data_IF_571404613030
#
_entry.id   IF_571404613030
#
_cell.length_a   1.000
_cell.length_b   1.000
_cell.length_c   1.000
_cell.angle_alpha   90.00
_cell.angle_beta   90.00
_cell.angle_gamma   90.00
#
_symmetry.space_group_name_H-M   'P 1'
#
loop_
_entity.id
_entity.type
_entity.pdbx_description
1 polymer ?
#
# COMPACT_ATOMS: atom_id res chain seq x y z
N UNK A 1 -27.43 4.55 -19.16
CA UNK A 1 -26.92 4.10 -19.93
C UNK A 1 -25.08 3.16 -19.32
N UNK A 2 -25.83 2.42 -19.29
CA UNK A 2 -24.91 0.66 -18.51
C UNK A 2 -23.55 0.74 -19.46
N UNK A 3 -22.14 1.05 -18.61
CA UNK A 3 -20.33 1.10 -19.16
C UNK A 3 -20.52 -0.04 -19.85
N UNK A 4 -19.77 -0.55 -20.41
CA UNK A 4 -19.11 -2.05 -21.73
C UNK A 4 -17.76 -2.23 -19.89
N UNK A 5 -17.72 -3.19 -19.89
CA UNK A 5 -16.81 -4.03 -19.35
C UNK A 5 -15.49 -3.45 -19.57
N UNK A 6 -14.69 -3.54 -20.36
CA UNK A 6 -13.60 -2.81 -20.82
C UNK A 6 -13.50 -1.36 -20.14
N UNK A 7 -14.48 -0.26 -20.71
CA UNK A 7 -14.65 0.87 -20.12
C UNK A 7 -14.49 0.49 -18.68
N UNK A 8 -15.70 0.05 -18.25
CA UNK A 8 -15.27 0.07 -16.71
C UNK A 8 -13.98 -0.74 -16.07
N UNK A 9 -13.26 -1.74 -16.42
CA UNK A 9 -11.80 -2.00 -16.54
C UNK A 9 -10.81 -1.10 -16.37
N UNK A 10 -11.12 -0.46 -17.48
CA UNK A 10 -9.43 0.87 -17.98
C UNK A 10 -9.89 1.91 -16.87
N UNK A 11 -11.43 2.33 -16.74
CA UNK A 11 -11.83 3.26 -15.39
C UNK A 11 -10.68 3.03 -13.81
N UNK A 12 -11.52 1.75 -14.05
CA UNK A 12 -10.95 1.58 -12.30
C UNK A 12 -9.34 1.33 -12.34
N UNK A 13 -8.96 0.62 -13.38
CA UNK A 13 -7.31 0.94 -13.33
C UNK A 13 -6.54 2.04 -13.38
N UNK A 14 -6.92 3.66 -14.05
CA UNK A 14 -6.67 4.82 -13.86
C UNK A 14 -6.81 5.15 -13.00
N UNK A 15 -8.07 5.32 -12.09
CA UNK A 15 -8.70 5.22 -10.98
C UNK A 15 -8.15 4.89 -9.66
N UNK A 16 -7.62 3.74 -9.15
CA UNK A 16 -6.63 2.95 -8.68
C UNK A 16 -5.24 3.66 -8.81
N UNK A 17 -4.42 3.79 -10.12
CA UNK A 17 -3.24 4.25 -10.00
C UNK A 17 -3.74 5.97 -9.56
N UNK A 18 -4.33 6.85 -9.68
CA UNK A 18 -4.27 7.64 -9.49
C UNK A 18 -4.53 8.07 -7.58
N UNK A 19 -4.76 7.19 -7.50
CA UNK A 19 -5.70 6.72 -5.93
C UNK A 19 -4.58 6.43 -5.19
N UNK A 20 -3.46 5.56 -5.59
CA UNK A 20 -2.18 4.76 -5.33
C UNK A 20 -1.50 5.98 -5.08
N UNK A 21 -1.19 6.96 -6.10
CA UNK A 21 0.07 8.05 -6.03
C UNK A 21 -0.51 8.86 -5.06
N UNK A 22 -1.58 9.63 -4.54
CA UNK A 22 -2.15 10.60 -3.50
C UNK A 22 -1.14 9.83 -2.18
N UNK A 23 -1.74 8.54 -1.45
CA UNK A 23 -0.96 8.69 -0.38
C UNK A 23 0.35 7.96 -0.68
N UNK A 24 1.13 8.14 -1.81
CA UNK A 24 2.80 8.09 -2.23
C UNK A 24 3.16 9.51 -1.84
N UNK A 25 2.35 10.65 -2.44
CA UNK A 25 2.90 12.16 -2.07
C UNK A 25 2.60 12.54 -0.85
N UNK A 26 1.72 11.95 -0.21
CA UNK A 26 1.71 12.36 1.10
C UNK A 26 2.65 11.90 1.79
N UNK A 27 3.01 10.60 1.90
CA UNK A 27 3.98 10.19 2.12
C UNK A 27 5.86 10.44 2.07
N UNK A 28 5.55 11.24 1.08
CA UNK A 28 6.77 12.26 0.66
C UNK A 28 6.87 13.07 1.27
N UNK A 29 5.98 13.76 1.30
CA UNK A 29 5.86 15.53 1.72
C UNK A 29 5.98 14.76 3.25
N UNK A 30 5.30 14.16 4.05
CA UNK A 30 5.27 14.18 5.14
C UNK A 30 5.97 13.20 6.00
N UNK A 31 6.39 12.47 5.29
CA UNK A 31 7.44 11.65 6.00
C UNK A 31 8.79 11.09 5.06
N UNK A 32 8.99 12.07 4.34
CA UNK A 32 10.37 12.06 3.45
C UNK A 32 10.68 10.74 2.93
N UNK A 33 9.42 9.97 2.42
CA UNK A 33 9.29 8.40 1.95
C UNK A 33 10.29 8.42 0.91
N UNK A 34 10.74 9.05 -0.20
CA UNK A 34 11.51 9.27 -1.18
C UNK A 34 12.95 8.70 -0.57
N UNK A 35 13.55 8.87 0.75
CA UNK A 35 14.75 9.92 0.81
C UNK A 35 14.88 8.69 2.41
N UNK A 36 14.01 8.56 3.43
CA UNK A 36 14.04 8.44 4.94
C UNK A 36 14.36 6.98 5.09
N UNK A 37 13.88 5.85 4.03
CA UNK A 37 14.47 4.46 3.85
C UNK A 37 15.49 4.57 3.86
N UNK A 38 16.80 5.30 3.01
CA UNK A 38 18.15 4.78 3.55
C UNK A 38 18.97 5.09 4.60
N UNK A 39 18.19 5.94 5.65
CA UNK A 39 18.46 6.27 7.03
C UNK A 39 19.03 5.51 7.61
N UNK A 40 19.57 5.01 8.70
CA UNK A 40 19.68 4.50 9.53
C UNK A 40 18.61 3.91 10.77
N UNK A 41 17.92 2.82 10.87
CA UNK A 41 16.90 2.34 11.14
C UNK A 41 16.46 3.04 12.81
N UNK A 42 17.22 3.57 14.08
CA UNK A 42 16.24 4.22 14.72
C UNK A 42 16.24 5.92 14.28
N UNK A 43 16.94 6.06 12.86
CA UNK A 43 16.60 7.86 12.48
C UNK A 43 15.12 7.47 11.72
N UNK A 44 15.13 6.29 11.24
CA UNK A 44 13.88 5.70 10.14
C UNK A 44 12.46 5.89 11.28
N UNK A 45 12.83 5.23 12.74
CA UNK A 45 11.61 5.41 13.67
C UNK A 45 11.66 6.53 14.60
N UNK A 46 12.67 7.05 14.65
CA UNK A 46 12.25 8.54 14.94
C UNK A 46 11.84 9.73 14.35
N UNK A 47 11.66 9.45 12.93
CA UNK A 47 11.27 10.31 12.11
C UNK A 47 9.46 9.68 11.97
N UNK A 48 9.49 8.44 12.24
CA UNK A 48 7.82 7.90 12.30
C UNK A 48 7.00 8.26 13.20
N UNK A 49 7.81 8.31 14.01
CA UNK A 49 6.98 8.66 15.55
C UNK A 49 7.17 10.41 15.38
N UNK A 50 7.70 11.24 15.07
CA UNK A 50 7.40 12.34 14.43
C UNK A 50 6.34 13.18 13.90
N UNK A 51 6.24 11.98 12.91
CA UNK A 51 4.95 12.20 11.82
C UNK A 51 3.66 11.88 12.22
N UNK A 52 3.37 11.20 13.57
CA UNK A 52 2.86 11.02 14.63
C UNK A 52 0.94 9.99 13.91
N UNK A 53 -0.33 10.57 14.65
CA UNK A 53 -1.16 9.63 13.80
C UNK A 53 -1.68 9.48 12.68
N UNK A 54 -1.17 11.24 11.83
CA UNK A 54 -1.61 11.37 10.34
C UNK A 54 -0.95 10.71 9.73
N UNK A 55 0.61 9.92 9.87
CA UNK A 55 1.51 9.27 8.85
C UNK A 55 0.61 7.84 9.36
N UNK A 56 0.02 7.20 10.55
CA UNK A 56 -0.37 6.08 10.62
C UNK A 56 -1.87 6.02 9.66
N UNK A 57 -2.73 7.07 9.53
CA UNK A 57 -3.64 7.24 8.53
C UNK A 57 -3.41 7.09 7.23
N UNK A 58 -2.32 8.03 6.83
CA UNK A 58 -1.77 7.92 5.93
C UNK A 58 -1.35 6.26 4.95
N UNK A 59 -0.59 5.78 6.01
CA UNK A 59 -0.83 4.65 5.58
C UNK A 59 -1.52 3.36 5.47
N UNK A 60 -2.71 3.84 6.35
CA UNK A 60 -4.11 2.79 6.47
C UNK A 60 -4.58 3.23 5.07
N UNK A 61 -4.87 4.41 4.50
CA UNK A 61 -5.43 4.62 3.73
C UNK A 61 -4.57 3.96 2.54
N UNK A 62 -3.43 4.31 2.21
CA UNK A 62 -2.78 3.38 1.09
C UNK A 62 -3.10 2.28 0.99
N UNK A 63 -3.23 1.39 2.45
CA UNK A 63 -3.14 -0.26 2.16
C UNK A 63 -4.82 -0.74 2.20
N UNK A 64 -6.04 0.64 2.30
CA UNK A 64 -7.22 0.30 1.82
C UNK A 64 -7.02 0.30 -0.03
N UNK A 65 -6.57 1.35 -0.58
CA UNK A 65 -6.29 1.33 -1.74
C UNK A 65 -5.71 0.09 -2.58
N UNK A 66 -4.63 -0.41 -1.67
CA UNK A 66 -3.71 -1.80 -2.59
C UNK A 66 -4.92 -3.17 -2.44
N UNK A 67 -5.68 -2.95 -1.28
CA UNK A 67 -7.31 -3.76 -1.23
C UNK A 67 -7.97 -3.83 -2.38
N UNK A 68 -8.35 -2.72 -2.86
CA UNK A 68 -9.09 -2.09 -3.93
C UNK A 68 -9.09 -2.64 -5.23
N UNK A 69 -7.34 -3.44 -5.44
CA UNK A 69 -6.62 -4.06 -7.22
C UNK A 69 -7.43 -5.34 -6.62
N UNK A 70 -8.14 -5.63 -5.56
CA UNK A 70 -8.92 -7.07 -5.97
C UNK A 70 -10.23 -6.79 -6.90
N UNK A 71 -10.47 -5.98 -6.68
CA UNK A 71 -11.99 -5.33 -7.85
C UNK A 71 -11.51 -5.13 -9.11
N UNK A 72 -10.29 -4.34 -9.22
CA UNK A 72 -9.61 -3.66 -10.24
C UNK A 72 -9.18 -5.03 -11.25
N UNK A 73 -8.68 -5.78 -10.96
CA UNK A 73 -7.96 -6.85 -11.41
C UNK A 73 -8.99 -8.21 -11.97
N UNK A 74 -10.07 -7.56 -10.95
CA UNK A 74 -11.28 -8.66 -11.61
C UNK A 74 -11.98 -8.56 -12.82
N UNK A 75 -12.40 -7.00 -12.51
CA UNK A 75 -12.90 -6.30 -13.77
C UNK A 75 -12.28 -6.14 -14.66
N UNK A 76 -10.51 -6.34 -15.00
CA UNK A 76 -9.50 -6.68 -15.61
C UNK A 76 -9.85 -7.82 -16.53
N UNK A 77 -9.62 -8.92 -15.43
CA UNK A 77 -10.14 -10.38 -16.24
C UNK A 77 -11.49 -10.59 -16.66
N UNK A 78 -12.19 -9.88 -16.64
CA UNK A 78 -13.87 -9.70 -16.89
C UNK A 78 -13.67 -9.26 -18.49
N UNK A 79 -12.93 -7.78 -18.66
CA UNK A 79 -13.08 -6.78 -20.06
C UNK A 79 -12.04 -7.94 -20.57
N UNK A 80 -11.62 -9.05 -20.13
CA UNK A 80 -10.02 -9.65 -21.22
C UNK A 80 -11.02 -10.88 -22.03
N UNK A 81 -11.84 -11.60 -20.92
CA UNK A 81 -12.96 -12.40 -20.92
C UNK A 81 -14.56 -12.16 -22.33
N UNK A 82 -14.87 -11.11 -21.88
CA UNK A 82 -15.63 -10.30 -22.69
C UNK A 82 -14.90 -10.01 -24.22
N UNK A 83 -13.70 -9.85 -24.31
CA UNK A 83 -13.04 -9.62 -25.86
C UNK A 83 -12.91 -10.33 -26.47
N UNK A 84 -12.66 -12.04 -25.51
CA UNK A 84 -12.53 -13.48 -26.36
C UNK A 84 -11.59 -13.86 -26.21
N UNK A 85 -10.39 -13.31 -25.39
CA UNK A 85 -9.44 -13.62 -25.03
C UNK A 85 -9.75 -14.69 -23.41
N UNK A 86 -8.57 -15.11 -23.16
CA UNK A 86 -8.17 -15.91 -22.23
C UNK A 86 -7.34 -15.13 -20.82
N UNK A 87 -8.15 -15.10 -20.17
CA UNK A 87 -7.76 -14.99 -18.35
C UNK A 87 -7.56 -16.22 -17.78
N UNK A 88 -5.83 -16.87 -17.83
CA UNK A 88 -5.69 -17.70 -16.60
C UNK A 88 -6.15 -17.42 -15.23
N UNK A 89 -6.76 -18.62 -14.54
CA UNK A 89 -6.61 -18.59 -13.07
C UNK A 89 -5.45 -18.00 -12.07
N UNK A 90 -4.52 -18.54 -12.76
CA UNK A 90 -3.40 -17.77 -12.06
C UNK A 90 -2.54 -16.53 -12.03
N UNK A 91 -3.26 -15.89 -13.35
CA UNK A 91 -3.15 -14.53 -13.83
C UNK A 91 -4.00 -13.88 -12.56
N UNK A 92 -5.12 -14.17 -12.43
CA UNK A 92 -6.71 -14.37 -11.50
C UNK A 92 -5.84 -13.97 -9.82
N UNK A 93 -5.50 -15.33 -9.46
CA UNK A 93 -4.56 -15.38 -8.51
C UNK A 93 -3.46 -14.66 -8.26
N UNK A 94 -2.53 -14.53 -9.26
CA UNK A 94 -1.58 -13.50 -9.27
C UNK A 94 -2.08 -11.73 -8.71
N UNK A 95 -3.11 -11.41 -9.26
CA UNK A 95 -3.51 -10.25 -9.10
C UNK A 95 -4.41 -9.88 -7.81
N UNK A 96 -4.84 -10.82 -7.36
CA UNK A 96 -5.39 -10.89 -5.78
C UNK A 96 -4.58 -11.11 -5.02
N UNK A 97 -3.28 -11.98 -5.25
CA UNK A 97 -2.31 -11.88 -4.03
C UNK A 97 -1.52 -10.94 -4.10
N UNK A 98 -1.19 -9.72 -5.21
CA UNK A 98 -0.87 -8.72 -4.97
C UNK A 98 -1.01 -8.07 -4.15
N UNK A 99 -2.83 -7.76 -4.54
CA UNK A 99 -3.53 -6.74 -3.80
C UNK A 99 -3.08 -7.11 -2.13
N UNK A 100 -3.41 -8.22 -1.64
CA UNK A 100 -3.34 -8.69 -0.34
C UNK A 100 -1.99 -8.49 0.17
N UNK A 101 -0.79 -8.87 -0.53
CA UNK A 101 0.50 -8.85 -0.49
C UNK A 101 1.16 -7.41 -0.04
N UNK A 102 0.31 -6.62 -0.76
CA UNK A 102 0.62 -4.94 -0.76
C UNK A 102 0.06 -4.29 0.41
N UNK A 103 -1.33 -4.68 0.49
CA UNK A 103 -1.89 -4.42 1.93
C UNK A 103 -1.28 -5.20 3.00
N UNK A 104 -0.89 -5.84 3.37
CA UNK A 104 -0.28 -6.58 4.48
C UNK A 104 1.02 -5.93 4.51
N UNK A 105 2.23 -5.75 3.85
CA UNK A 105 2.92 -4.84 3.21
C UNK A 105 2.56 -3.37 4.06
N UNK A 106 2.10 -2.81 3.67
CA UNK A 106 1.59 -1.32 4.61
C UNK A 106 0.61 -1.50 5.68
N UNK A 107 0.16 -2.37 6.09
CA UNK A 107 -0.31 -2.73 7.12
C UNK A 107 0.62 -2.86 8.56
N UNK A 108 2.07 -3.10 7.19
CA UNK A 108 3.12 -3.43 8.76
C UNK A 108 3.54 -1.67 9.29
N UNK A 109 3.33 -1.07 8.77
CA UNK A 109 3.39 0.62 9.56
C UNK A 109 2.55 1.29 9.89
N UNK A 110 0.87 0.58 10.27
CA UNK A 110 0.04 0.90 11.23
C UNK A 110 0.38 0.28 12.36
N UNK A 111 1.05 -1.33 12.41
CA UNK A 111 0.08 -2.20 13.49
C UNK A 111 1.87 -2.52 13.90
N UNK A 112 2.49 -2.97 13.35
CA UNK A 112 3.79 -2.66 13.90
C UNK A 112 4.75 -1.72 14.25
N UNK A 113 5.03 -1.22 13.24
CA UNK A 113 6.03 0.09 13.31
C UNK A 113 5.94 1.03 14.67
N UNK A 114 4.68 1.31 15.48
CA UNK A 114 4.54 1.77 16.20
C UNK A 114 4.87 0.89 17.58
N UNK A 115 4.97 0.08 18.06
CA UNK A 115 5.80 -0.59 18.73
C UNK A 115 7.29 -1.02 19.33
N UNK A 116 7.49 -0.92 17.51
CA UNK A 116 9.07 -0.86 17.00
C UNK A 116 9.89 0.32 17.98
N UNK A 117 9.21 1.11 17.37
CA UNK A 117 9.58 2.64 17.37
C UNK A 117 9.19 3.12 19.03
N UNK A 118 8.43 2.87 19.87
CA UNK A 118 8.13 2.77 20.90
C UNK A 118 9.32 2.08 21.74
N UNK A 119 9.45 0.85 21.99
CA UNK A 119 10.67 -0.07 22.30
C UNK A 119 11.90 1.10 22.10
N UNK A 120 12.22 1.04 20.91
CA UNK A 120 13.70 1.32 20.34
C UNK A 120 14.03 2.98 20.43
N UNK A 121 13.12 3.70 21.34
CA UNK A 121 13.21 5.32 21.67
C UNK A 121 13.29 5.57 22.70
N UNK A 122 12.44 4.41 23.41
CA UNK A 122 12.79 4.13 25.51
C UNK A 122 13.76 3.60 25.84
N UNK A 123 14.58 3.22 24.79
CA UNK A 123 16.22 2.33 25.51
C UNK A 123 16.29 0.97 25.25
N UNK A 124 15.34 0.61 24.93
CA UNK A 124 15.29 -1.04 25.64
C UNK A 124 16.12 -1.81 24.18
N UNK A 125 15.74 -1.47 23.42
CA UNK A 125 16.29 -2.12 21.65
C UNK A 125 18.15 -1.70 22.11
N UNK A 126 18.16 -0.43 22.40
CA UNK A 126 19.65 0.11 23.05
C UNK A 126 20.62 -0.67 23.65
N UNK A 127 20.05 -1.39 24.58
CA UNK A 127 20.11 -2.42 25.94
C UNK A 127 20.43 -4.00 25.65
N UNK A 128 19.39 -4.39 24.10
CA UNK A 128 19.30 -5.47 23.41
C UNK A 128 20.19 -5.84 22.66
N UNK A 129 21.24 -4.79 21.93
CA UNK A 129 21.72 -5.10 20.75
C UNK A 129 23.02 -4.79 21.25
N UNK A 130 23.27 -4.43 22.92
CA UNK A 130 24.73 -4.47 23.48
C UNK A 130 24.99 -5.64 24.30
#
# INVERSE_FOLDING_TARGET
>A
MTMTMKRKAGLAMTAFVMAANVPFAMLVETFGYDDVLREPPLEVLAAFTAGGPQLILIWLAFAFVALSFLVVSSWTGDAVKDAGARWPQWVAAAGAASAVAQAVGLSRWVFAVPGLADQALSGDAATSAA
#
